data_IF_072445721613
#
_entry.id   IF_072445721613
#
_cell.length_a   1.000
_cell.length_b   1.000
_cell.length_c   1.000
_cell.angle_alpha   90.00
_cell.angle_beta   90.00
_cell.angle_gamma   90.00
#
_symmetry.space_group_name_H-M   'P 1'
#
loop_
_entity.id
_entity.type
_entity.pdbx_description
1 polymer ?
#
# COMPACT_ATOMS: atom_id res chain seq x y z
N UNK A 1 8.86 9.37 -23.25
CA UNK A 1 8.75 8.67 -22.17
C UNK A 1 6.92 7.84 -21.82
N UNK A 2 7.03 6.81 -21.62
CA UNK A 2 5.66 6.36 -21.75
C UNK A 2 5.21 6.74 -20.87
N UNK A 3 4.00 6.78 -20.04
CA UNK A 3 3.16 7.37 -19.16
C UNK A 3 3.00 5.88 -17.94
N UNK A 4 3.04 6.50 -16.66
CA UNK A 4 3.05 5.10 -15.93
C UNK A 4 2.15 5.39 -14.88
N UNK A 5 1.24 4.07 -14.95
CA UNK A 5 0.24 4.13 -13.75
C UNK A 5 0.23 2.70 -12.56
N UNK A 6 0.30 3.32 -11.55
CA UNK A 6 0.53 2.38 -10.78
C UNK A 6 -0.83 2.20 -9.72
N UNK A 7 -1.06 0.99 -9.79
CA UNK A 7 -2.37 0.60 -9.56
C UNK A 7 -2.60 0.13 -7.78
N UNK A 8 -3.19 0.51 -7.08
CA UNK A 8 -3.35 0.23 -5.77
C UNK A 8 -4.27 0.03 -5.50
N UNK A 9 -4.85 -0.66 -3.75
CA UNK A 9 -6.06 -1.18 -3.63
C UNK A 9 -6.96 0.22 -3.91
N UNK A 10 -6.74 0.73 -2.34
CA UNK A 10 -7.32 1.70 -1.81
C UNK A 10 -6.18 3.14 -1.78
N UNK A 11 -6.73 4.22 -0.99
CA UNK A 11 -6.92 5.78 -0.70
C UNK A 11 -5.43 5.49 -0.20
N UNK A 12 -5.50 4.22 1.22
CA UNK A 12 -4.49 4.63 2.12
C UNK A 12 -3.22 4.20 1.36
N UNK A 13 -3.25 2.97 0.34
CA UNK A 13 -2.05 2.73 -0.35
C UNK A 13 -1.29 3.77 -1.24
N UNK A 14 -2.98 4.05 -2.22
CA UNK A 14 -1.80 5.44 -2.83
C UNK A 14 -1.16 6.96 -1.99
N UNK A 15 -1.64 6.68 -0.73
CA UNK A 15 -0.87 8.11 0.23
C UNK A 15 -0.04 7.22 0.86
N UNK A 16 0.49 6.31 0.99
CA UNK A 16 1.69 5.71 1.39
C UNK A 16 2.74 5.54 -0.03
N UNK A 17 2.21 5.23 -0.96
CA UNK A 17 3.09 4.80 -2.25
C UNK A 17 3.54 6.50 -2.59
N UNK A 18 2.33 7.70 -2.88
CA UNK A 18 3.41 8.49 -2.93
C UNK A 18 4.24 9.45 -1.85
N UNK A 19 3.90 9.33 -0.82
CA UNK A 19 4.85 9.47 0.81
C UNK A 19 6.12 9.06 0.16
N UNK A 20 6.39 7.91 -0.25
CA UNK A 20 7.41 7.40 -0.27
C UNK A 20 8.20 8.07 -1.16
N UNK A 21 7.46 8.05 -2.46
CA UNK A 21 8.03 9.06 -3.58
C UNK A 21 8.32 10.09 -3.58
N UNK A 22 8.03 11.03 -2.88
CA UNK A 22 7.85 12.37 -2.63
C UNK A 22 9.60 12.51 -1.46
N UNK A 23 9.78 11.22 -0.62
CA UNK A 23 10.52 10.96 0.46
C UNK A 23 12.00 10.60 -0.18
N UNK A 24 11.40 9.69 -1.45
CA UNK A 24 13.28 9.26 -2.46
C UNK A 24 13.15 10.35 -3.13
N UNK A 25 12.69 11.59 -3.19
CA UNK A 25 12.41 12.49 -4.26
C UNK A 25 12.69 12.83 -5.63
N UNK A 26 11.03 11.53 -5.55
CA UNK A 26 10.42 11.56 -7.03
C UNK A 26 9.40 12.42 -7.32
N UNK A 27 9.56 13.24 -8.26
CA UNK A 27 8.59 14.23 -9.01
C UNK A 27 7.64 13.25 -10.06
N UNK A 28 6.68 12.68 -9.47
CA UNK A 28 5.30 12.26 -10.18
C UNK A 28 5.13 12.64 -11.11
N UNK A 29 4.77 13.93 -11.55
CA UNK A 29 3.76 15.03 -12.60
C UNK A 29 5.53 14.70 -13.33
N UNK A 30 6.43 15.57 -12.93
CA UNK A 30 7.79 15.16 -14.26
C UNK A 30 7.91 13.55 -14.64
N UNK A 31 7.89 13.10 -13.83
CA UNK A 31 8.10 11.01 -14.22
C UNK A 31 6.96 10.43 -14.75
N UNK A 32 5.80 11.46 -15.13
CA UNK A 32 4.30 10.92 -15.30
C UNK A 32 3.62 9.79 -14.70
N UNK A 33 3.89 9.72 -14.04
CA UNK A 33 3.30 8.92 -12.74
C UNK A 33 2.41 9.00 -12.18
N UNK A 34 0.93 8.04 -12.03
CA UNK A 34 0.29 8.40 -11.74
C UNK A 34 -0.26 7.36 -10.84
N UNK A 35 -0.64 7.04 -9.10
CA UNK A 35 -1.15 6.34 -8.53
C UNK A 35 -2.65 6.96 -8.24
N UNK A 36 -3.09 5.25 -8.79
CA UNK A 36 -4.67 5.16 -8.97
C UNK A 36 -5.18 3.92 -8.03
N UNK A 37 -5.71 4.48 -7.02
CA UNK A 37 -7.03 3.24 -6.30
C UNK A 37 -8.09 2.89 -6.90
N UNK A 38 -7.84 1.70 -6.66
CA UNK A 38 -8.73 0.73 -7.86
C UNK A 38 -10.44 0.93 -6.71
N UNK A 39 -10.19 0.85 -5.66
CA UNK A 39 -11.26 0.55 -5.02
C UNK A 39 -11.69 -0.43 -4.73
N UNK A 40 -10.93 -1.71 -4.15
CA UNK A 40 -10.84 -2.81 -4.24
C UNK A 40 -10.48 -3.81 -5.45
N UNK A 41 -9.31 -4.68 -4.81
CA UNK A 41 -8.69 -5.42 -6.30
C UNK A 41 -9.62 -6.34 -7.10
N UNK A 42 -11.25 -6.36 -6.30
CA UNK A 42 -12.14 -7.04 -7.95
C UNK A 42 -11.93 -5.80 -9.24
N UNK A 43 -11.74 -4.77 -8.93
CA UNK A 43 -12.04 -3.66 -9.69
C UNK A 43 -10.62 -3.69 -10.74
N UNK A 44 -9.56 -4.60 -10.77
CA UNK A 44 -8.19 -4.64 -11.03
C UNK A 44 -8.75 -4.67 -13.45
N UNK A 45 -9.64 -5.69 -13.36
CA UNK A 45 -9.91 -5.89 -14.69
C UNK A 45 -10.86 -4.42 -15.63
N UNK A 46 -11.25 -3.56 -15.03
CA UNK A 46 -11.70 -2.29 -15.46
C UNK A 46 -10.45 -0.97 -15.35
N UNK A 47 -9.39 -1.27 -15.01
CA UNK A 47 -8.72 -0.64 -14.88
C UNK A 47 -7.32 -1.33 -16.05
N UNK A 48 -7.01 -2.34 -16.05
CA UNK A 48 -6.00 -2.97 -16.87
C UNK A 48 -6.85 -2.45 -18.41
N UNK A 49 -8.16 -2.72 -18.67
CA UNK A 49 -8.91 -2.02 -20.02
C UNK A 49 -8.57 -0.71 -20.04
N UNK A 50 -8.73 0.05 -19.15
CA UNK A 50 -8.74 1.72 -19.32
C UNK A 50 -6.68 2.12 -19.47
N UNK A 51 -6.03 1.27 -18.68
CA UNK A 51 -4.86 1.71 -18.54
C UNK A 51 -3.92 0.81 -19.62
N UNK A 52 -4.14 -0.30 -19.65
CA UNK A 52 -3.42 -1.20 -20.31
C UNK A 52 -3.07 -1.28 -21.53
N UNK A 53 -2.82 -2.46 -22.76
CA UNK A 53 -2.45 -2.46 -24.35
C UNK A 53 -3.44 -2.00 -25.11
N UNK A 54 -4.67 -2.32 -24.58
CA UNK A 54 -5.77 -2.26 -25.16
C UNK A 54 -6.54 -0.82 -24.72
N UNK A 55 -6.11 0.16 -24.03
CA UNK A 55 -6.33 1.15 -23.62
C UNK A 55 -5.31 2.28 -23.90
N UNK A 56 -5.05 2.88 -22.33
CA UNK A 56 -4.24 4.10 -23.01
C UNK A 56 -2.68 3.80 -22.89
N UNK A 57 -2.61 2.25 -23.41
CA UNK A 57 -1.22 1.76 -23.51
C UNK A 57 0.01 2.67 -22.62
N UNK A 58 -0.26 2.41 -20.91
CA UNK A 58 0.49 2.82 -19.90
C UNK A 58 1.16 1.42 -19.76
N UNK A 59 2.50 2.05 -19.37
CA UNK A 59 3.53 1.21 -18.25
C UNK A 59 2.94 0.89 -16.63
N UNK A 60 2.10 -0.40 -16.65
CA UNK A 60 1.15 -0.53 -15.38
C UNK A 60 2.39 -0.79 -14.44
N UNK A 61 2.59 -0.31 -13.40
CA UNK A 61 2.97 -0.88 -11.72
C UNK A 61 1.90 -1.64 -10.82
N UNK A 62 2.49 -1.42 -9.82
CA UNK A 62 1.14 -2.05 -8.91
C UNK A 62 1.40 -2.71 -7.70
N UNK A 63 0.50 -2.70 -6.32
CA UNK A 63 0.81 -2.43 -5.41
C UNK A 63 -0.56 -3.96 -4.57
N UNK A 64 -0.27 -5.05 -4.56
CA UNK A 64 -1.39 -5.63 -3.99
C UNK A 64 -1.24 -7.07 -2.54
N UNK A 65 -2.21 -7.64 -1.86
CA UNK A 65 -2.07 -8.68 -0.89
C UNK A 65 -1.84 -9.32 -1.45
N UNK A 66 -0.91 -10.35 -1.10
CA UNK A 66 -0.96 -12.13 -0.87
C UNK A 66 -2.29 -12.89 -1.50
N UNK A 67 -3.47 -12.37 -0.83
CA UNK A 67 -4.49 -12.98 -1.06
C UNK A 67 -5.17 -12.53 -2.55
N UNK A 68 -4.82 -11.62 -3.71
CA UNK A 68 -5.12 -11.13 -4.26
C UNK A 68 -4.96 -11.51 -5.62
N UNK A 69 -3.23 -11.92 -5.04
CA UNK A 69 -2.25 -12.29 -6.12
C UNK A 69 -2.56 -13.01 -7.05
N UNK A 70 -2.91 -13.97 -7.20
CA UNK A 70 -3.63 -15.08 -8.25
C UNK A 70 -4.64 -14.41 -8.87
N UNK A 71 -5.68 -13.37 -8.66
CA UNK A 71 -6.43 -12.55 -8.93
C UNK A 71 -6.19 -12.34 -9.60
N UNK A 72 -5.20 -11.10 -9.29
CA UNK A 72 -4.23 -10.06 -9.86
C UNK A 72 -3.47 -11.10 -11.66
N UNK A 73 -2.71 -11.64 -10.99
CA UNK A 73 -1.83 -12.67 -12.22
C UNK A 73 -2.60 -12.97 -13.24
N UNK A 74 -3.88 -13.77 -13.29
CA UNK A 74 -5.07 -14.02 -13.72
C UNK A 74 -5.79 -12.89 -14.84
N UNK A 75 -6.02 -11.85 -13.98
CA UNK A 75 -6.25 -10.38 -15.01
C UNK A 75 -5.35 -10.10 -15.94
N UNK A 76 -3.84 -9.85 -15.27
CA UNK A 76 -2.81 -9.41 -16.16
C UNK A 76 -2.41 -10.61 -17.42
N UNK A 77 -2.59 -11.76 -17.29
CA UNK A 77 -2.56 -12.79 -18.34
C UNK A 77 -4.19 -12.52 -19.06
N UNK A 78 -4.55 -12.40 -18.81
CA UNK A 78 -5.73 -11.99 -19.48
C UNK A 78 -6.31 -10.52 -20.79
N UNK A 79 -5.26 -9.51 -19.60
CA UNK A 79 -5.35 -8.26 -20.88
C UNK A 79 -4.05 -8.27 -21.75
N UNK A 80 -2.93 -8.92 -21.86
CA UNK A 80 -1.93 -9.37 -22.37
C UNK A 80 -0.69 -9.08 -22.02
N UNK A 81 -0.59 -9.09 -20.84
CA UNK A 81 0.57 -9.30 -20.25
C UNK A 81 1.65 -10.37 -20.45
N UNK A 82 1.06 -11.18 -20.85
CA UNK A 82 1.76 -12.47 -20.51
C UNK A 82 1.84 -13.59 -19.37
N UNK A 83 1.94 -14.29 -19.05
CA UNK A 83 2.37 -15.44 -18.11
C UNK A 83 3.82 -14.95 -17.29
N UNK A 84 3.94 -14.81 -16.16
CA UNK A 84 4.98 -14.49 -15.30
C UNK A 84 4.94 -14.17 -13.69
N UNK A 85 5.70 -14.42 -12.57
CA UNK A 85 5.53 -13.65 -11.54
C UNK A 85 5.21 -12.42 -11.23
N UNK A 86 4.58 -11.86 -10.43
CA UNK A 86 3.75 -10.75 -10.73
C UNK A 86 4.84 -9.89 -10.45
N UNK A 87 6.13 -10.13 -10.09
CA UNK A 87 7.06 -8.64 -9.72
C UNK A 87 7.93 -8.44 -11.09
N UNK A 88 7.75 -9.59 -12.18
CA UNK A 88 8.89 -9.48 -13.10
C UNK A 88 7.70 -8.36 -14.21
N UNK A 89 6.06 -8.53 -13.93
CA UNK A 89 5.43 -7.89 -14.25
C UNK A 89 4.89 -6.50 -13.71
N UNK A 90 6.12 -5.88 -12.90
CA UNK A 90 5.91 -4.79 -11.74
C UNK A 90 4.50 -4.48 -11.39
N UNK A 91 4.88 -5.59 -10.79
CA UNK A 91 3.36 -5.68 -9.32
C UNK A 91 4.32 -6.42 -8.14
N UNK A 92 4.42 -5.58 -7.01
CA UNK A 92 4.67 -6.18 -5.72
C UNK A 92 3.02 -6.31 -5.20
N UNK A 93 3.81 -7.33 -3.85
CA UNK A 93 2.75 -8.18 -3.33
C UNK A 93 3.25 -8.17 -1.77
N UNK A 94 2.15 -7.77 -0.69
CA UNK A 94 2.56 -7.38 0.81
C UNK A 94 1.96 -8.74 1.14
N UNK A 95 2.60 -9.40 2.25
CA UNK A 95 2.28 -10.67 2.75
C UNK A 95 0.77 -10.13 3.14
N UNK A 96 0.29 -9.70 4.50
CA UNK A 96 -1.04 -9.27 5.28
C UNK A 96 -1.59 -8.17 4.34
N UNK A 97 -1.13 -7.31 4.52
CA UNK A 97 -1.32 -5.97 3.84
C UNK A 97 -0.54 -4.50 4.28
N UNK A 98 -0.65 -3.56 3.65
CA UNK A 98 0.32 -2.53 3.62
C UNK A 98 0.67 -2.15 5.03
N UNK A 99 -0.42 -1.96 6.22
CA UNK A 99 -0.39 -1.41 7.24
C UNK A 99 0.56 -2.85 7.90
N UNK A 100 0.22 -3.55 7.38
CA UNK A 100 0.94 -4.90 8.49
C UNK A 100 2.45 -5.03 8.30
N UNK A 101 3.13 -4.57 6.73
CA UNK A 101 3.89 -4.53 6.40
C UNK A 101 4.93 -2.61 6.79
N UNK A 102 4.07 -2.10 7.13
CA UNK A 102 4.53 -0.94 7.86
C UNK A 102 4.69 -0.66 9.18
N UNK A 103 3.87 -1.77 10.24
CA UNK A 103 4.22 -1.77 11.45
C UNK A 103 5.59 -2.84 11.69
N UNK A 104 5.38 -4.12 10.52
CA UNK A 104 6.54 -4.66 10.72
C UNK A 104 8.17 -3.96 10.63
N UNK A 105 8.09 -3.30 9.95
CA UNK A 105 9.21 -2.19 9.24
C UNK A 105 9.39 -1.23 10.37
N UNK A 106 8.64 -0.45 11.37
CA UNK A 106 8.54 0.46 11.92
C UNK A 106 8.98 0.05 13.21
N UNK A 107 8.36 -1.28 13.38
CA UNK A 107 8.46 -1.67 15.05
C UNK A 107 7.37 -1.51 16.13
N UNK A 108 6.59 -1.99 16.94
CA UNK A 108 5.68 -1.70 17.85
C UNK A 108 5.91 -0.64 18.36
N UNK A 109 7.31 -0.02 18.98
CA UNK A 109 7.12 1.20 19.56
C UNK A 109 7.44 2.31 18.64
N UNK A 110 8.04 2.27 17.46
CA UNK A 110 7.58 3.68 16.65
C UNK A 110 6.58 3.38 16.36
N UNK A 111 5.44 2.69 16.08
CA UNK A 111 4.42 2.83 15.39
C UNK A 111 3.45 3.64 16.68
N UNK A 112 3.51 3.70 18.07
CA UNK A 112 3.09 3.83 19.23
C UNK A 112 3.63 5.61 19.66
N UNK A 113 4.93 5.32 19.01
CA UNK A 113 5.71 6.98 19.38
C UNK A 113 4.21 7.99 17.94
N UNK A 114 3.92 7.38 17.21
CA UNK A 114 3.48 7.55 16.12
C UNK A 114 2.03 8.21 16.60
N UNK A 115 1.49 7.04 16.82
CA UNK A 115 0.44 7.42 17.85
C UNK A 115 -0.01 8.57 18.77
N UNK A 116 1.08 8.33 19.49
CA UNK A 116 1.77 9.92 20.62
C UNK A 116 1.53 11.10 20.24
N UNK A 117 2.19 11.04 19.03
CA UNK A 117 2.45 12.43 18.47
C UNK A 117 0.78 12.72 18.04
N UNK A 118 0.21 11.89 17.76
CA UNK A 118 -1.00 12.22 17.04
C UNK A 118 -1.81 12.51 18.39
N UNK A 119 -1.38 12.44 20.13
CA UNK A 119 -2.28 12.32 20.29
C UNK A 119 -3.31 11.30 21.30
N UNK A 120 -3.06 10.47 20.21
CA UNK A 120 -3.93 8.84 20.13
C UNK A 120 -3.83 7.86 21.28
N UNK A 121 -2.99 8.30 22.28
CA UNK A 121 -2.44 6.92 23.00
C UNK A 121 -3.08 6.28 23.90
N UNK A 122 -4.03 7.05 24.53
CA UNK A 122 -5.67 7.01 24.95
C UNK A 122 -6.48 6.11 24.70
N UNK A 123 -6.56 7.06 23.41
CA UNK A 123 -7.50 5.50 22.51
C UNK A 123 -7.02 4.29 22.31
N UNK A 124 -5.90 3.83 21.89
CA UNK A 124 -5.34 2.81 21.58
C UNK A 124 -5.17 1.77 23.21
N UNK A 125 -4.80 2.58 23.89
CA UNK A 125 -5.44 1.90 25.39
C UNK A 125 -6.69 1.49 25.84
N UNK A 126 -7.84 2.40 24.83
CA UNK A 126 -9.36 2.05 25.61
C UNK A 126 -9.35 0.63 24.36
N UNK A 127 -8.92 0.64 23.03
CA UNK A 127 -9.14 -0.25 22.31
C UNK A 127 -8.37 -1.42 23.00
N UNK A 128 -7.07 -1.44 23.43
CA UNK A 128 -6.78 -2.97 24.01
C UNK A 128 -7.58 -3.72 25.18
N UNK A 129 -7.90 -2.92 26.06
CA UNK A 129 -9.16 -3.46 26.81
C UNK A 129 -10.25 -4.21 26.70
N UNK A 130 -10.76 -3.69 24.83
CA UNK A 130 -11.79 -4.55 24.50
C UNK A 130 -11.73 -6.26 24.50
N UNK A 131 -12.97 -7.44 25.00
CA UNK A 131 -12.88 -8.40 25.21
C UNK A 131 -12.13 -8.96 23.48
N UNK A 132 -12.59 -8.35 22.53
CA UNK A 132 -12.40 -8.57 21.09
C UNK A 132 -10.89 -8.48 20.62
N UNK A 133 -10.24 -7.77 21.64
CA UNK A 133 -8.86 -7.02 21.07
C UNK A 133 -7.83 -7.62 22.13
N UNK A 134 -8.17 -7.62 23.80
CA UNK A 134 -7.32 -8.31 24.59
C UNK A 134 -6.23 -9.30 24.77
N UNK A 135 -6.61 -10.38 24.10
CA UNK A 135 -6.19 -11.24 24.17
C UNK A 135 -5.11 -11.32 22.55
N UNK A 136 -5.51 -10.64 22.17
CA UNK A 136 -4.71 -10.84 20.34
C UNK A 136 -3.30 -9.30 20.46
N UNK A 137 -2.76 -10.19 19.54
CA UNK A 137 -1.29 -9.49 19.08
C UNK A 137 -1.40 -8.25 18.92
N UNK A 138 -0.31 -7.48 19.64
CA UNK A 138 -0.10 -6.06 19.42
C UNK A 138 -0.56 -5.54 18.24
N UNK A 139 0.43 -6.31 17.19
CA UNK A 139 0.38 -6.00 15.46
C UNK A 139 -1.04 -6.05 15.39
N UNK A 140 -1.89 -6.98 15.73
CA UNK A 140 -3.31 -7.36 15.30
C UNK A 140 -4.39 -5.86 15.97
N UNK A 141 -3.87 -5.91 17.31
CA UNK A 141 -4.70 -4.37 17.78
C UNK A 141 -4.29 -3.10 17.06
N UNK A 142 -2.93 -3.05 16.71
CA UNK A 142 -2.20 -1.30 16.11
C UNK A 142 -3.36 -1.59 14.37
N UNK A 143 -3.37 -2.96 13.11
CA UNK A 143 -3.83 -2.99 12.81
C UNK A 143 -5.14 -2.82 12.72
N UNK A 144 -5.87 -3.46 13.42
CA UNK A 144 -7.63 -2.78 14.16
C UNK A 144 -7.51 -1.39 14.48
N UNK A 145 -6.74 -0.65 15.35
CA UNK A 145 -6.76 1.05 15.50
C UNK A 145 -6.85 1.51 14.36
N UNK A 146 -6.12 1.39 13.22
CA UNK A 146 -6.33 2.13 12.00
C UNK A 146 -7.40 1.90 10.92
N UNK A 147 -7.77 0.19 10.93
CA UNK A 147 -9.02 -0.13 10.19
C UNK A 147 -10.48 0.54 11.33
N UNK A 148 -10.39 0.78 12.64
CA UNK A 148 -11.16 0.99 13.01
C UNK A 148 -12.33 2.00 12.77
N UNK A 149 -11.45 2.82 12.19
CA UNK A 149 -12.38 4.41 12.10
C UNK A 149 -12.68 4.82 10.70
N UNK A 150 -13.04 5.54 10.72
CA UNK A 150 -13.44 5.67 8.85
C UNK A 150 -12.11 6.86 8.71
N UNK A 151 -11.74 7.18 7.92
CA UNK A 151 -10.49 7.57 7.46
C UNK A 151 -9.27 7.41 8.04
N UNK A 152 -9.12 6.57 9.04
CA UNK A 152 -7.72 6.73 9.83
C UNK A 152 -6.93 5.76 9.35
N UNK A 153 -7.60 4.68 8.39
CA UNK A 153 -5.86 4.04 7.26
C UNK A 153 -5.96 4.92 6.39
N UNK A 154 -6.72 5.86 5.81
CA UNK A 154 -5.66 7.07 5.26
C UNK A 154 -4.71 8.18 5.66
N UNK A 155 -5.12 8.41 7.17
CA UNK A 155 -4.57 9.73 7.72
C UNK A 155 -3.27 8.52 8.17
N UNK A 156 -3.08 7.23 8.91
CA UNK A 156 -2.25 6.16 9.55
C UNK A 156 -1.19 6.13 7.93
N UNK A 157 -1.28 5.99 7.34
CA UNK A 157 -0.54 5.28 5.65
C UNK A 157 0.69 6.26 5.57
N UNK A 158 0.20 7.70 5.69
CA UNK A 158 1.36 8.54 5.55
C UNK A 158 2.16 9.29 6.66
N UNK A 159 1.54 9.06 8.03
CA UNK A 159 2.00 9.45 9.42
C UNK A 159 3.14 7.72 9.29
N UNK A 160 2.70 6.67 8.88
CA UNK A 160 3.60 5.31 9.32
C UNK A 160 4.53 5.39 8.04
N UNK A 161 4.64 5.90 6.61
CA UNK A 161 5.69 6.23 6.05
C UNK A 161 6.56 7.24 6.32
N UNK A 162 5.85 8.29 6.63
CA UNK A 162 6.83 9.36 7.07
C UNK A 162 7.56 8.89 8.71
N UNK A 163 7.76 8.27 9.04
CA UNK A 163 8.13 8.01 10.22
C UNK A 163 9.26 6.46 10.07
N UNK A 164 8.96 6.32 9.31
CA UNK A 164 9.83 5.25 9.02
C UNK A 164 11.64 5.59 8.60
N UNK A 165 12.72 4.89 9.35
CA UNK A 165 13.61 5.51 8.83
C UNK A 165 14.50 5.21 7.32
N UNK A 166 15.34 6.25 7.13
CA UNK A 166 15.84 5.78 5.60
C UNK A 166 16.17 4.54 5.37
N UNK A 167 15.45 4.15 4.18
CA UNK A 167 16.37 2.88 3.40
C UNK A 167 15.57 1.63 4.30
N UNK A 168 14.63 1.96 5.36
CA UNK A 168 13.81 0.90 5.79
C UNK A 168 12.30 0.80 5.66
N UNK A 169 12.20 1.13 4.24
CA UNK A 169 10.86 1.13 3.69
C UNK A 169 10.57 -0.10 3.70
N UNK A 170 9.02 -1.16 4.09
CA UNK A 170 9.15 -2.14 3.10
C UNK A 170 9.13 -3.15 2.26
N UNK A 171 9.80 -3.84 1.93
CA UNK A 171 10.51 -4.28 0.40
C UNK A 171 9.36 -3.79 -0.90
N UNK A 172 8.10 -4.42 -0.45
CA UNK A 172 7.05 -4.04 -1.68
C UNK A 172 6.70 -2.82 -2.11
N UNK A 173 6.69 -1.91 -1.04
CA UNK A 173 6.71 -0.87 -1.26
C UNK A 173 8.00 0.08 -1.81
N UNK A 174 9.11 -0.21 -1.32
CA UNK A 174 10.34 -0.21 -1.68
C UNK A 174 10.67 -0.37 -3.61
N UNK A 175 10.06 -1.68 -3.62
CA UNK A 175 10.71 -2.28 -4.94
C UNK A 175 10.00 -1.21 -5.83
N UNK A 176 8.56 -0.81 -5.22
CA UNK A 176 7.23 -0.33 -6.27
C UNK A 176 7.94 1.27 -7.02
N UNK A 177 8.36 1.87 -6.09
CA UNK A 177 8.76 3.78 -6.04
C UNK A 177 10.45 3.14 -6.51
N UNK A 178 11.30 2.37 -6.07
CA UNK A 178 12.36 2.17 -7.14
C UNK A 178 12.00 1.51 -8.72
N UNK A 179 11.04 1.29 -9.41
CA UNK A 179 10.62 1.56 -10.31
C UNK A 179 10.05 2.27 -10.90
N UNK A 180 9.98 3.80 -10.74
CA UNK A 180 9.13 4.94 -11.19
C UNK A 180 10.04 4.94 -12.02
#
# INVERSE_FOLDING_TARGET
MQATTVLVEGESDRLAVETLAVRLGHDLAAERVTVVPMGGATSIVRFLDLYGPNGAGHRLLGLCDVRESRGIARALGRAGFGPGPLAELGFHVCDADLEDELIRCLGIDGVLDVIAAQGELASFRILQRQPSQRERPITAQLRRFFGGRSGNKVRYARLLVDALPEGQAPPPLAHLVASF
#
